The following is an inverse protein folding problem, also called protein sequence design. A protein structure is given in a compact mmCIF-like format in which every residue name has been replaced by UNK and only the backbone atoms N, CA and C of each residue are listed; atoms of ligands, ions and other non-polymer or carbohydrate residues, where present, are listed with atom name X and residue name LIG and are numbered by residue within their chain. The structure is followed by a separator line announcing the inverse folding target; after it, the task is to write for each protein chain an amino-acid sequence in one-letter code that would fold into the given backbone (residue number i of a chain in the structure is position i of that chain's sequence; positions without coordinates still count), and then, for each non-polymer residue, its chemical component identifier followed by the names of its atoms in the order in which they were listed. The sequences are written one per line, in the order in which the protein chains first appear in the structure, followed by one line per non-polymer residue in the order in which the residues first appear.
data_IF_042988075316
#
_entry.id   IF_042988075316
#
_cell.length_a   1.000
_cell.length_b   1.000
_cell.length_c   1.000
_cell.angle_alpha   90.00
_cell.angle_beta   90.00
_cell.angle_gamma   90.00
#
_symmetry.space_group_name_H-M   'P 1'
#
loop_
_entity.id
_entity.type
_entity.pdbx_description
1 polymer ?
#
# COMPACT_ATOMS: atom_id res chain seq x y z
N UNK A 1 -10.90 -31.14 16.33
CA UNK A 1 -10.22 -30.88 15.15
C UNK A 1 -11.24 -30.79 14.05
N UNK A 2 -12.42 -32.28 13.83
CA UNK A 2 -13.69 -32.37 13.61
C UNK A 2 -14.43 -31.26 13.08
N UNK A 3 -14.70 -30.63 14.43
CA UNK A 3 -15.54 -29.25 14.05
C UNK A 3 -15.09 -28.34 13.56
N UNK A 4 -13.31 -28.15 13.67
CA UNK A 4 -12.98 -26.99 13.36
C UNK A 4 -12.98 -27.41 11.40
N UNK A 5 -12.68 -28.25 10.95
CA UNK A 5 -12.58 -28.61 9.70
C UNK A 5 -14.25 -28.80 8.90
N UNK A 6 -15.23 -29.11 9.87
CA UNK A 6 -16.27 -28.83 9.60
C UNK A 6 -17.25 -27.62 9.27
N UNK A 7 -16.44 -26.67 10.03
CA UNK A 7 -17.00 -25.08 10.23
C UNK A 7 -16.65 -24.54 8.55
N UNK A 8 -15.23 -24.79 8.84
CA UNK A 8 -14.06 -24.66 7.14
C UNK A 8 -15.31 -24.69 6.18
N UNK A 9 -15.53 -26.26 6.55
CA UNK A 9 -16.21 -26.40 5.09
C UNK A 9 -17.72 -26.26 4.69
N UNK A 10 -18.33 -25.53 5.72
CA UNK A 10 -19.80 -25.09 5.51
C UNK A 10 -19.36 -23.30 5.10
N UNK A 11 -18.11 -22.60 5.57
CA UNK A 11 -17.72 -21.65 5.38
C UNK A 11 -17.24 -21.05 3.48
N UNK A 12 -16.49 -22.26 3.33
CA UNK A 12 -16.13 -22.46 2.38
C UNK A 12 -17.62 -22.87 1.28
N UNK A 13 -18.29 -23.64 1.70
CA UNK A 13 -19.68 -23.79 0.23
C UNK A 13 -20.81 -22.71 0.51
N UNK A 14 -20.41 -21.84 1.54
CA UNK A 14 -21.53 -20.61 2.13
C UNK A 14 -21.27 -19.83 0.85
N UNK A 15 -19.42 -19.14 0.88
CA UNK A 15 -18.63 -18.77 0.23
C UNK A 15 -19.01 -18.90 -1.74
N UNK A 16 -18.72 -19.86 -2.04
CA UNK A 16 -19.18 -20.76 -3.31
C UNK A 16 -20.64 -20.36 -3.83
N UNK A 17 -21.34 -20.43 -2.56
CA UNK A 17 -22.87 -20.34 -3.16
C UNK A 17 -23.42 -19.12 -3.07
N UNK A 18 -22.44 -17.86 -2.14
CA UNK A 18 -22.68 -16.59 -2.27
C UNK A 18 -21.97 -15.95 -3.71
N UNK A 19 -21.02 -16.64 -4.25
CA UNK A 19 -20.27 -15.92 -5.39
C UNK A 19 -21.16 -16.30 -6.76
N UNK A 20 -21.34 -17.64 -6.90
CA UNK A 20 -22.26 -18.44 -8.15
C UNK A 20 -23.50 -17.38 -7.71
N UNK A 21 -24.42 -16.99 -6.94
CA UNK A 21 -25.31 -16.23 -7.01
C UNK A 21 -25.00 -14.66 -7.14
N UNK A 22 -23.97 -14.06 -6.66
CA UNK A 22 -23.39 -12.73 -7.23
C UNK A 22 -23.00 -12.83 -8.61
N UNK A 23 -22.13 -13.59 -9.02
CA UNK A 23 -22.29 -14.23 -11.11
C UNK A 23 -23.67 -13.90 -11.87
N UNK A 24 -24.43 -14.56 -11.39
CA UNK A 24 -26.24 -14.64 -12.00
C UNK A 24 -26.47 -13.55 -12.06
N UNK A 25 -26.34 -12.73 -10.59
CA UNK A 25 -26.95 -11.40 -10.27
C UNK A 25 -26.13 -10.11 -11.48
N UNK A 26 -25.30 -9.95 -11.44
CA UNK A 26 -24.39 -9.36 -11.97
C UNK A 26 -24.86 -9.21 -13.37
N UNK A 27 -24.88 -10.29 -14.68
CA UNK A 27 -24.66 -10.55 -15.58
C UNK A 27 -23.74 -10.14 -16.46
N UNK A 28 -22.40 -10.04 -15.64
CA UNK A 28 -21.28 -9.59 -16.10
C UNK A 28 -20.55 -10.59 -16.63
N UNK A 29 -19.69 -10.32 -17.74
CA UNK A 29 -18.72 -10.63 -18.63
C UNK A 29 -17.63 -11.02 -17.38
N UNK A 30 -17.66 -12.53 -17.24
CA UNK A 30 -16.48 -13.35 -16.74
C UNK A 30 -15.28 -13.75 -17.69
N UNK A 31 -14.20 -13.92 -17.40
CA UNK A 31 -13.02 -14.01 -17.87
C UNK A 31 -13.36 -15.67 -18.94
N UNK A 32 -12.42 -15.71 -19.72
CA UNK A 32 -12.78 -16.74 -20.62
C UNK A 32 -12.64 -18.41 -19.69
N UNK A 33 -12.90 -19.34 -19.73
CA UNK A 33 -13.10 -20.05 -19.14
C UNK A 33 -13.33 -20.35 -17.68
N UNK A 34 -13.58 -19.28 -17.11
CA UNK A 34 -13.85 -19.27 -15.78
C UNK A 34 -14.74 -20.51 -14.88
N UNK A 35 -14.04 -21.03 -14.38
CA UNK A 35 -14.06 -22.17 -13.57
C UNK A 35 -15.17 -22.40 -12.04
N UNK A 36 -15.77 -23.45 -11.58
CA UNK A 36 -16.99 -23.02 -10.29
C UNK A 36 -15.85 -23.72 -9.45
N UNK A 37 -14.66 -23.66 -9.49
CA UNK A 37 -14.19 -24.14 -8.42
C UNK A 37 -12.63 -23.46 -8.29
N UNK A 38 -11.94 -23.02 -9.52
CA UNK A 38 -10.60 -22.11 -9.82
C UNK A 38 -10.87 -20.65 -10.19
N UNK A 39 -12.27 -20.52 -10.28
CA UNK A 39 -12.64 -19.22 -10.97
C UNK A 39 -12.13 -18.37 -11.83
N UNK A 40 -11.05 -17.71 -12.17
CA UNK A 40 -10.76 -17.26 -12.78
C UNK A 40 -9.32 -17.26 -12.73
N UNK A 41 -8.43 -17.79 -11.95
CA UNK A 41 -7.13 -18.41 -11.93
C UNK A 41 -6.34 -19.14 -12.79
N UNK A 42 -7.11 -20.12 -13.84
CA UNK A 42 -6.55 -20.86 -14.42
C UNK A 42 -6.17 -19.49 -15.47
N UNK A 43 -7.37 -18.83 -15.97
CA UNK A 43 -7.08 -17.56 -17.26
C UNK A 43 -5.95 -16.42 -16.56
N UNK A 44 -5.95 -16.05 -15.62
CA UNK A 44 -5.06 -15.43 -14.83
C UNK A 44 -3.74 -16.14 -14.75
N UNK A 45 -3.56 -17.42 -14.72
CA UNK A 45 -2.37 -17.94 -14.98
C UNK A 45 -1.72 -18.50 -15.43
N UNK A 46 -2.35 -18.64 -17.19
CA UNK A 46 -1.92 -18.35 -18.12
C UNK A 46 -1.67 -17.20 -19.11
N UNK A 47 -2.13 -15.94 -18.68
CA UNK A 47 -1.57 -14.44 -18.92
C UNK A 47 -0.59 -14.44 -18.01
N UNK A 48 -0.20 -14.36 -16.49
CA UNK A 48 0.97 -14.42 -15.90
C UNK A 48 2.22 -15.14 -16.29
N UNK A 49 2.31 -16.44 -16.74
CA UNK A 49 3.06 -17.28 -17.40
C UNK A 49 3.67 -16.72 -18.71
N UNK A 50 3.11 -15.73 -19.45
CA UNK A 50 3.34 -15.27 -20.61
C UNK A 50 4.28 -13.92 -19.82
N UNK A 51 4.08 -13.65 -18.91
CA UNK A 51 4.46 -12.06 -18.59
C UNK A 51 5.88 -12.53 -18.19
N UNK A 52 7.12 -11.68 -17.80
CA UNK A 52 8.16 -11.48 -17.05
C UNK A 52 8.01 -11.91 -15.60
N UNK A 53 9.19 -12.98 -14.86
CA UNK A 53 9.12 -13.07 -13.67
C UNK A 53 8.92 -11.95 -12.68
N UNK A 54 9.41 -11.13 -13.01
CA UNK A 54 9.52 -9.85 -12.62
C UNK A 54 8.88 -8.67 -12.69
N UNK A 55 7.35 -9.03 -13.31
CA UNK A 55 6.87 -8.40 -13.91
C UNK A 55 5.65 -7.56 -12.32
N UNK A 56 5.63 -6.19 -12.02
CA UNK A 56 5.18 -6.18 -10.59
C UNK A 56 3.50 -6.58 -10.68
N UNK A 57 2.80 -7.41 -9.78
CA UNK A 57 1.27 -7.32 -9.57
C UNK A 57 0.61 -6.60 -10.04
N UNK A 58 0.58 -5.40 -10.02
CA UNK A 58 -0.28 -4.37 -10.63
C UNK A 58 -0.43 -4.35 -12.26
N UNK A 59 0.70 -4.77 -12.69
CA UNK A 59 1.05 -4.75 -14.33
C UNK A 59 0.30 -6.13 -14.45
N UNK A 60 0.03 -7.19 -13.93
CA UNK A 60 -0.76 -8.16 -14.48
C UNK A 60 -2.33 -8.05 -14.80
N UNK A 61 -3.10 -6.92 -14.23
CA UNK A 61 -4.06 -6.67 -14.59
C UNK A 61 -4.20 -6.48 -15.76
N UNK A 62 -3.26 -5.63 -16.36
CA UNK A 62 -2.78 -4.87 -17.78
C UNK A 62 -2.13 -5.69 -18.86
N UNK A 63 -1.98 -6.90 -18.42
CA UNK A 63 -1.57 -7.69 -19.28
C UNK A 63 -2.66 -9.19 -19.50
N UNK A 64 -3.61 -8.92 -18.99
CA UNK A 64 -5.01 -9.50 -18.86
C UNK A 64 -5.85 -8.97 -19.51
N UNK A 65 -5.74 -7.05 -19.67
CA UNK A 65 -6.59 -6.14 -20.63
C UNK A 65 -6.07 -6.57 -21.98
N UNK A 66 -4.51 -6.37 -22.46
CA UNK A 66 -3.74 -6.80 -23.82
C UNK A 66 -4.28 -7.91 -24.32
N UNK A 67 -4.24 -9.21 -23.76
CA UNK A 67 -4.63 -10.31 -24.18
C UNK A 67 -6.49 -10.78 -24.02
N UNK A 68 -7.21 -10.34 -23.74
CA UNK A 68 -8.93 -10.29 -23.82
C UNK A 68 -9.42 -8.47 -23.73
N UNK A 69 -8.88 -7.83 -25.26
CA UNK A 69 -9.52 -6.75 -25.44
C UNK A 69 -10.69 -6.37 -25.59
N UNK A 70 -11.66 -7.39 -25.39
CA UNK A 70 -13.24 -7.39 -26.06
C UNK A 70 -13.98 -7.28 -24.28
N UNK A 71 -13.26 -7.94 -23.08
CA UNK A 71 -13.13 -7.35 -21.74
C UNK A 71 -12.95 -6.51 -20.96
N UNK A 72 -12.41 -5.61 -21.95
CA UNK A 72 -11.90 -4.71 -20.95
C UNK A 72 -13.01 -3.12 -21.77
N UNK A 73 -13.15 -3.44 -23.04
CA UNK A 73 -14.27 -2.74 -23.86
C UNK A 73 -15.34 -2.61 -23.33
N UNK A 74 -15.81 -2.44 -22.02
CA UNK A 74 -17.16 -2.63 -21.01
C UNK A 74 -16.67 -1.40 -20.36
N UNK A 75 -15.42 -1.28 -20.32
CA UNK A 75 -14.11 -0.24 -19.21
C UNK A 75 -14.43 -0.90 -17.54
N UNK A 76 -15.01 -1.94 -17.29
CA UNK A 76 -15.05 -3.11 -15.60
C UNK A 76 -14.75 -4.21 -16.11
N UNK A 77 -14.23 -5.06 -15.28
CA UNK A 77 -13.84 -6.81 -15.19
C UNK A 77 -14.35 -6.70 -14.11
N UNK A 78 -14.91 -7.94 -13.56
CA UNK A 78 -15.82 -8.93 -12.28
C UNK A 78 -14.35 -10.05 -12.35
N UNK A 79 -13.38 -10.13 -11.72
CA UNK A 79 -12.57 -10.81 -11.03
C UNK A 79 -12.66 -11.62 -9.70
N UNK A 80 -12.25 -13.14 -10.18
CA UNK A 80 -13.09 -14.01 -8.79
C UNK A 80 -11.42 -14.92 -8.93
N UNK A 81 -10.85 -14.55 -8.10
CA UNK A 81 -9.84 -15.73 -7.46
C UNK A 81 -9.72 -16.18 -6.45
N UNK A 82 -10.93 -17.16 -6.06
CA UNK A 82 -11.00 -17.60 -5.06
C UNK A 82 -9.96 -18.77 -5.32
N UNK A 83 -9.23 -19.88 -4.37
CA UNK A 83 -9.41 -19.59 -2.92
C UNK A 83 -8.43 -17.90 -2.75
N UNK A 84 -7.54 -17.66 -3.80
CA UNK A 84 -6.42 -16.58 -3.27
C UNK A 84 -6.89 -15.88 -2.68
N UNK A 85 -7.37 -15.17 -3.01
CA UNK A 85 -8.07 -13.82 -3.40
C UNK A 85 -9.47 -13.88 -2.89
N UNK A 86 -10.39 -12.43 -2.32
CA UNK A 86 -11.98 -12.06 -2.86
C UNK A 86 -12.07 -11.59 -3.80
N UNK A 87 -13.20 -11.70 -4.30
CA UNK A 87 -13.66 -11.24 -6.01
C UNK A 87 -13.67 -9.70 -5.62
N UNK A 88 -13.03 -9.13 -6.76
CA UNK A 88 -12.38 -8.00 -7.22
C UNK A 88 -13.65 -7.19 -8.55
N UNK A 89 -13.89 -5.97 -8.21
CA UNK A 89 -14.56 -5.72 -9.58
C UNK A 89 -13.12 -4.67 -10.16
N UNK A 90 -12.79 -4.26 -11.18
CA UNK A 90 -11.84 -3.96 -11.66
C UNK A 90 -12.07 -3.11 -12.91
N UNK A 91 -11.82 -1.86 -12.64
CA UNK A 91 -12.68 -0.74 -13.51
C UNK A 91 -11.33 -0.09 -14.25
N UNK A 92 -11.11 -0.01 -15.41
CA UNK A 92 -10.71 0.05 -16.43
C UNK A 92 -11.02 2.20 -17.02
N UNK A 93 -12.20 2.13 -16.88
CA UNK A 93 -12.82 3.18 -17.85
C UNK A 93 -12.82 4.28 -16.92
N UNK A 94 -11.81 5.70 -16.82
CA UNK A 94 -11.61 6.57 -16.12
C UNK A 94 -13.16 7.53 -15.86
N UNK A 95 -13.57 7.68 -16.54
CA UNK A 95 -15.45 8.11 -16.21
C UNK A 95 -15.99 6.90 -14.92
N UNK A 96 -15.86 5.84 -15.05
CA UNK A 96 -16.63 4.94 -13.84
C UNK A 96 -15.49 4.76 -13.42
N UNK A 97 -14.21 5.20 -12.67
CA UNK A 97 -13.82 5.62 -11.54
C UNK A 97 -13.77 6.84 -11.12
N UNK A 98 -13.86 7.74 -11.64
CA UNK A 98 -14.64 9.06 -10.88
C UNK A 98 -15.94 8.79 -9.73
N UNK A 99 -16.78 8.09 -10.18
CA UNK A 99 -18.12 7.30 -9.53
C UNK A 99 -17.23 7.10 -8.38
N UNK A 100 -16.34 5.77 -7.97
CA UNK A 100 -16.01 5.53 -6.92
C UNK A 100 -14.59 6.02 -6.18
N UNK A 101 -14.35 7.39 -6.73
CA UNK A 101 -13.47 8.25 -6.01
C UNK A 101 -13.89 9.15 -5.47
N UNK A 102 -15.08 10.03 -6.35
CA UNK A 102 -16.01 11.08 -5.84
C UNK A 102 -17.02 10.96 -5.38
N UNK A 103 -18.30 9.84 -5.77
CA UNK A 103 -19.72 9.71 -5.40
C UNK A 103 -19.64 8.82 -4.58
N UNK A 104 -18.82 7.35 -4.40
CA UNK A 104 -19.11 6.71 -3.38
C UNK A 104 -17.74 6.34 -2.47
N UNK A 105 -17.79 6.48 -1.31
CA UNK A 105 -16.76 6.59 -0.48
C UNK A 105 -16.69 4.60 -0.03
N UNK A 106 -15.76 4.25 -0.60
CA UNK A 106 -16.22 2.49 0.16
C UNK A 106 -14.59 2.40 1.43
N UNK A 107 -15.00 2.10 2.08
CA UNK A 107 -14.21 1.01 3.18
C UNK A 107 -13.26 0.59 2.36
N UNK A 108 -11.65 1.57 2.88
CA UNK A 108 -10.73 0.99 2.37
C UNK A 108 -9.73 -0.41 3.14
N UNK A 109 -10.99 -1.56 3.09
CA UNK A 109 -10.58 -3.12 3.66
C UNK A 109 -9.60 -3.65 3.63
N UNK A 110 -8.76 -3.42 2.40
CA UNK A 110 -7.55 -3.63 2.24
C UNK A 110 -6.12 -3.83 2.51
N UNK A 111 -5.95 -2.97 3.84
CA UNK A 111 -4.81 -2.45 4.14
C UNK A 111 -4.56 -2.64 6.19
N UNK A 112 -6.57 -3.12 6.49
CA UNK A 112 -6.52 -2.98 7.49
C UNK A 112 -5.75 -3.53 8.86
N UNK A 113 -5.80 -5.37 8.05
CA UNK A 113 -5.02 -6.36 8.87
C UNK A 113 -3.14 -5.56 8.67
N UNK A 114 -2.73 -5.38 7.52
CA UNK A 114 -1.27 -4.63 7.51
C UNK A 114 -1.26 -3.92 8.71
N UNK A 115 -1.78 -2.64 8.41
CA UNK A 115 -1.58 -1.55 9.58
C UNK A 115 -1.79 -1.53 10.63
N UNK A 116 -2.52 -2.75 11.36
CA UNK A 116 -3.13 -2.95 12.44
C UNK A 116 -1.60 -3.06 13.74
N UNK A 117 -0.98 -3.95 13.13
CA UNK A 117 0.40 -3.49 14.36
C UNK A 117 0.93 -2.42 14.55
N UNK A 118 1.20 -1.73 13.31
CA UNK A 118 1.99 -0.39 13.09
C UNK A 118 1.07 0.79 14.09
N UNK A 119 0.01 0.71 13.81
CA UNK A 119 -1.14 2.44 14.03
C UNK A 119 -1.93 2.51 14.84
N UNK A 120 -2.82 0.45 14.82
CA UNK A 120 -3.67 -0.33 15.50
C UNK A 120 -5.16 0.61 14.71
N UNK A 121 -4.66 0.76 13.48
CA UNK A 121 -5.86 1.38 12.21
C UNK A 121 -6.21 2.62 12.63
N UNK A 122 -5.05 3.30 13.65
CA UNK A 122 -6.01 4.68 13.86
C UNK A 122 -4.64 6.09 12.86
N UNK A 123 -4.74 5.63 11.95
CA UNK A 123 -3.75 6.23 10.58
C UNK A 123 -5.16 6.70 9.76
N UNK A 124 -4.37 7.61 8.39
CA UNK A 124 -5.17 8.74 7.63
C UNK A 124 -5.40 7.42 6.50
N UNK A 125 -5.24 5.97 6.43
CA UNK A 125 -5.17 4.92 5.21
C UNK A 125 -6.10 4.29 5.48
N UNK A 126 -6.77 3.59 7.11
CA UNK A 126 -7.70 3.20 7.71
C UNK A 126 -8.77 3.69 8.07
N UNK A 127 -8.28 5.04 8.77
CA UNK A 127 -9.62 5.27 9.82
C UNK A 127 -10.69 6.08 8.78
N UNK A 128 -11.77 6.48 9.24
CA UNK A 128 -12.75 7.20 8.55
C UNK A 128 -13.55 7.76 9.17
N UNK A 129 -14.35 8.41 8.73
CA UNK A 129 -15.44 9.60 9.02
C UNK A 129 -14.74 10.69 9.84
N UNK A 130 -15.49 10.89 11.01
CA UNK A 130 -15.23 11.76 11.93
C UNK A 130 -13.94 11.41 12.64
N UNK A 131 -13.11 10.64 12.48
CA UNK A 131 -11.84 10.17 13.10
C UNK A 131 -10.67 10.93 11.97
N UNK A 132 -11.17 10.80 11.10
CA UNK A 132 -10.38 10.58 9.48
C UNK A 132 -10.04 11.83 9.05
N UNK A 133 -11.35 12.99 9.61
CA UNK A 133 -11.66 13.91 8.94
C UNK A 133 -11.15 15.00 10.21
N UNK A 134 -10.87 14.79 11.45
CA UNK A 134 -10.38 15.32 12.25
C UNK A 134 -8.91 15.11 12.13
N UNK A 135 -7.78 14.18 11.90
CA UNK A 135 -6.68 13.36 11.74
C UNK A 135 -6.04 14.51 10.63
N UNK A 136 -6.89 14.66 9.29
CA UNK A 136 -6.46 14.91 8.56
C UNK A 136 -6.42 16.83 8.18
N UNK A 137 -7.48 17.44 8.88
CA UNK A 137 -7.27 18.65 9.54
C UNK A 137 -6.06 18.88 10.52
N UNK A 138 -5.82 18.14 11.10
CA UNK A 138 -3.95 18.20 11.75
C UNK A 138 -3.19 18.32 10.85
N UNK A 139 -2.82 16.91 9.91
CA UNK A 139 -1.58 17.20 9.21
C UNK A 139 -1.90 17.89 8.21
N UNK A 140 -3.09 17.88 7.18
CA UNK A 140 -2.67 19.11 6.07
C UNK A 140 -2.15 20.46 6.16
N UNK A 141 -1.84 21.19 7.44
CA UNK A 141 -0.74 22.48 7.24
C UNK A 141 0.55 21.74 6.88
N UNK A 142 1.04 20.46 7.38
CA UNK A 142 2.12 20.43 7.44
C UNK A 142 2.30 19.75 5.98
N UNK A 143 1.92 19.62 4.92
CA UNK A 143 1.64 19.77 3.59
C UNK A 143 1.01 20.39 3.01
N UNK A 144 1.50 21.73 3.36
CA UNK A 144 1.18 23.20 2.43
C UNK A 144 1.97 23.97 1.88
N UNK A 145 2.30 24.36 0.53
CA UNK A 145 3.22 24.79 -0.52
C UNK A 145 4.06 25.64 0.42
N UNK A 146 3.80 26.08 1.47
CA UNK A 146 4.78 27.51 1.95
C UNK A 146 5.51 26.26 2.84
N UNK A 147 4.90 25.18 3.43
CA UNK A 147 5.93 24.49 4.68
C UNK A 147 6.59 23.31 4.00
N UNK A 148 6.16 22.60 2.58
CA UNK A 148 6.70 22.14 2.26
C UNK A 148 7.95 22.77 1.33
N UNK A 149 8.20 23.80 1.00
CA UNK A 149 9.26 24.79 0.25
C UNK A 149 10.15 25.03 1.52
N UNK A 150 9.53 24.77 2.82
CA UNK A 150 10.72 24.99 3.86
C UNK A 150 11.47 23.73 4.41
N UNK A 151 11.23 22.62 3.79
CA UNK A 151 11.90 21.30 3.57
C UNK A 151 13.04 21.34 2.57
N UNK A 152 12.50 22.18 1.73
CA UNK A 152 13.13 21.40 0.47
C UNK A 152 15.13 21.37 0.90
N UNK A 153 15.49 22.52 1.43
CA UNK A 153 16.94 22.20 1.47
C UNK A 153 17.46 21.02 1.97
N UNK A 154 16.69 20.80 2.73
CA UNK A 154 17.01 19.43 3.95
C UNK A 154 16.80 18.51 3.16
N UNK A 155 15.54 18.16 1.71
CA UNK A 155 15.44 16.77 0.98
C UNK A 155 16.63 17.12 0.18
N UNK A 156 17.11 18.38 -0.21
CA UNK A 156 18.44 18.27 -1.26
C UNK A 156 19.81 17.67 -0.68
N UNK A 157 19.81 18.23 0.30
CA UNK A 157 21.19 17.64 1.11
C UNK A 157 21.04 15.85 0.77
N UNK A 158 19.90 15.32 1.08
CA UNK A 158 19.77 14.01 1.07
C UNK A 158 19.93 13.12 -0.01
N UNK A 159 19.30 14.10 -1.54
CA UNK A 159 19.25 13.73 -2.70
C UNK A 159 20.56 13.63 -3.13
N UNK A 160 21.80 14.94 -2.62
CA UNK A 160 22.80 15.20 -3.13
C UNK A 160 23.73 13.93 -2.38
N UNK A 161 23.68 13.32 -1.56
CA UNK A 161 24.24 12.20 -0.62
C UNK A 161 23.95 11.13 -1.67
N UNK A 162 22.71 10.83 -2.34
CA UNK A 162 22.60 9.74 -2.59
C UNK A 162 22.99 10.20 -4.72
N UNK A 163 23.22 11.33 -4.54
CA UNK A 163 24.22 11.33 -5.87
C UNK A 163 25.38 10.80 -5.88
N UNK A 164 25.77 11.28 -4.98
CA UNK A 164 27.66 11.11 -4.56
C UNK A 164 28.20 9.64 -4.45
N UNK A 165 26.87 8.70 -4.00
CA UNK A 165 26.68 7.38 -4.10
C UNK A 165 26.57 7.18 -5.47
N UNK A 166 25.72 7.36 -6.14
CA UNK A 166 25.65 6.59 -7.82
C UNK A 166 26.97 7.12 -8.55
N UNK A 167 27.41 8.59 -8.52
CA UNK A 167 28.69 8.67 -8.69
C UNK A 167 29.39 7.73 -8.59
N UNK A 168 30.06 7.33 -7.25
CA UNK A 168 31.46 6.53 -6.91
C UNK A 168 31.10 5.27 -7.45
N UNK A 169 29.61 4.74 -7.65
CA UNK A 169 29.03 3.19 -7.94
C UNK A 169 29.37 3.25 -9.54
N UNK A 170 29.22 4.22 -9.78
CA UNK A 170 29.56 4.61 -11.89
C UNK A 170 31.13 4.42 -12.28
N UNK A 171 32.00 5.42 -11.53
CA UNK A 171 33.37 5.26 -11.71
C UNK A 171 33.68 3.61 -11.02
N UNK A 172 33.20 3.07 -10.09
CA UNK A 172 33.88 1.77 -9.99
C UNK A 172 33.53 1.09 -10.83
N UNK A 173 32.36 0.96 -11.49
CA UNK A 173 32.59 0.31 -12.74
C UNK A 173 30.94 -1.48 -12.33
N UNK A 174 30.87 -0.80 -10.94
CA UNK A 174 30.42 -2.23 -10.33
C UNK A 174 29.02 -2.43 -10.49
N UNK A 175 28.16 -3.44 -10.41
CA UNK A 175 26.44 -3.59 -10.62
C UNK A 175 26.05 -3.96 -9.35
N UNK A 176 24.87 -3.14 -8.87
CA UNK A 176 24.32 -2.99 -7.86
C UNK A 176 22.88 -3.30 -7.85
N UNK A 177 21.96 -3.42 -6.91
CA UNK A 177 20.72 -3.54 -6.85
C UNK A 177 20.26 -1.77 -6.36
N UNK A 178 20.02 -1.03 -7.40
CA UNK A 178 19.63 -0.03 -7.09
C UNK A 178 18.62 0.43 -6.52
N UNK A 179 17.28 -0.49 -6.52
CA UNK A 179 16.25 -0.54 -5.57
C UNK A 179 16.47 -0.39 -4.22
N UNK A 180 17.12 -1.18 -3.65
CA UNK A 180 17.69 -0.63 -2.12
C UNK A 180 18.45 0.54 -1.54
N UNK A 181 18.83 0.69 -2.42
CA UNK A 181 19.18 2.11 -2.44
C UNK A 181 19.05 3.10 -2.37
N UNK A 182 18.07 3.18 -3.49
CA UNK A 182 16.75 4.24 -3.77
C UNK A 182 15.96 4.26 -2.60
N UNK A 183 15.45 3.46 -2.15
CA UNK A 183 14.41 2.85 -1.36
C UNK A 183 15.10 3.42 0.50
N UNK A 184 16.40 3.29 0.93
CA UNK A 184 17.43 3.88 1.65
C UNK A 184 17.01 5.16 1.80
N UNK A 185 17.83 5.82 0.55
CA UNK A 185 17.31 7.54 0.19
C UNK A 185 16.23 8.04 0.11
N UNK A 186 14.91 7.56 0.22
CA UNK A 186 13.67 7.93 -0.28
C UNK A 186 13.15 8.24 1.69
N UNK A 187 13.61 7.46 2.45
CA UNK A 187 13.33 6.68 3.96
C UNK A 187 14.34 8.15 4.67
N UNK A 188 15.45 8.42 3.94
CA UNK A 188 16.10 9.73 4.41
C UNK A 188 15.14 10.80 4.55
N UNK A 189 15.61 10.80 3.10
CA UNK A 189 14.33 12.25 2.98
C UNK A 189 13.27 12.44 3.49
N UNK A 190 12.36 11.24 3.82
CA UNK A 190 10.77 11.23 4.12
C UNK A 190 11.56 11.46 5.75
N UNK A 191 12.13 10.70 6.73
CA UNK A 191 12.85 10.54 7.64
C UNK A 191 13.14 12.45 7.94
N UNK A 192 13.88 12.46 7.15
CA UNK A 192 14.65 14.69 7.60
C UNK A 192 12.95 15.28 7.28
N UNK A 193 12.21 15.45 6.79
CA UNK A 193 11.17 16.07 6.20
C UNK A 193 10.27 15.83 7.04
N UNK A 194 9.82 14.56 7.80
CA UNK A 194 9.05 14.31 9.25
C UNK A 194 9.29 14.15 10.33
N UNK A 195 10.32 13.83 10.33
CA UNK A 195 10.96 13.78 11.97
C UNK A 195 11.88 14.81 12.42
N UNK A 196 12.68 15.51 11.64
CA UNK A 196 13.90 16.30 12.29
C UNK A 196 15.21 14.67 11.55
N UNK A 197 15.33 13.90 12.15
CA UNK A 197 16.28 12.61 12.37
C UNK A 197 16.40 12.20 11.22
N UNK A 198 17.72 12.20 10.58
CA UNK A 198 18.20 10.85 9.13
C UNK A 198 17.79 9.43 9.82
N UNK A 199 16.79 8.90 9.58
CA UNK A 199 16.70 7.47 10.82
C UNK A 199 16.69 6.71 9.75
N UNK A 200 18.17 5.75 9.18
CA UNK A 200 18.44 4.80 8.60
C UNK A 200 17.04 3.52 9.10
N UNK A 201 16.04 4.10 8.93
CA UNK A 201 14.81 2.71 9.56
C UNK A 201 15.01 1.97 8.54
N UNK A 202 15.00 1.95 7.01
CA UNK A 202 14.82 0.36 6.29
C UNK A 202 16.33 0.47 5.86
N UNK A 203 16.57 -0.80 5.94
CA UNK A 203 16.95 -1.85 5.33
C UNK A 203 15.92 -2.44 4.36
N UNK A 204 16.00 -2.35 3.23
CA UNK A 204 15.39 -3.28 2.64
C UNK A 204 15.46 -4.75 2.95
N UNK A 205 14.64 -4.98 3.56
CA UNK A 205 14.21 -6.81 3.39
C UNK A 205 13.75 -7.24 1.93
N UNK A 206 14.19 -7.98 1.27
CA UNK A 206 13.68 -8.33 0.26
C UNK A 206 12.07 -8.41 0.27
N UNK A 207 10.98 -7.81 -0.99
CA UNK A 207 10.24 -8.66 -1.23
C UNK A 207 9.43 -9.63 -0.97
N UNK A 208 8.78 -10.19 0.16
CA UNK A 208 8.64 -11.75 -0.30
C UNK A 208 8.08 -11.66 -1.98
N UNK A 209 8.41 -12.91 -2.58
CA UNK A 209 8.07 -13.37 -3.74
C UNK A 209 6.52 -14.01 -3.54
N UNK A 210 5.26 -13.19 -4.35
CA UNK A 210 3.89 -13.39 -3.38
C UNK A 210 3.63 -14.77 -3.40
N UNK A 211 2.93 -14.90 -2.60
CA UNK A 211 1.97 -15.83 -2.34
C UNK A 211 2.52 -16.85 -0.31
N UNK A 212 2.14 -16.27 0.54
CA UNK A 212 2.55 -17.57 2.03
C UNK A 212 2.34 -16.83 3.14
N UNK A 213 1.89 -16.94 4.00
CA UNK A 213 1.70 -16.96 5.48
C UNK A 213 3.14 -16.64 5.78
N UNK A 214 4.44 -16.73 4.94
CA UNK A 214 5.05 -16.13 5.88
C UNK A 214 5.42 -14.08 5.46
N UNK A 215 4.55 -14.19 4.51
CA UNK A 215 4.42 -13.03 3.95
C UNK A 215 4.08 -11.62 5.40
N UNK A 216 3.43 -11.96 5.71
CA UNK A 216 1.90 -11.80 7.04
C UNK A 216 2.96 -11.74 8.19
N UNK A 217 3.83 -12.44 8.53
CA UNK A 217 4.94 -12.85 9.46
C UNK A 217 6.15 -11.74 9.55
N UNK A 218 6.23 -11.05 8.06
CA UNK A 218 7.17 -10.21 7.77
C UNK A 218 7.09 -8.93 7.93
N UNK A 219 5.53 -8.91 7.31
CA UNK A 219 4.67 -7.30 7.48
C UNK A 219 4.47 -7.15 9.16
N UNK A 220 4.02 -7.96 9.85
CA UNK A 220 3.61 -7.81 11.43
C UNK A 220 5.32 -7.82 12.24
N UNK A 221 6.38 -7.93 11.67
CA UNK A 221 7.39 -7.78 12.09
C UNK A 221 7.93 -6.95 12.09
N UNK A 222 7.86 -6.07 10.84
CA UNK A 222 8.52 -4.81 10.39
C UNK A 222 7.46 -4.07 10.38
N UNK A 223 6.64 -3.75 10.66
CA UNK A 223 5.64 -2.72 11.34
C UNK A 223 5.67 -2.75 12.81
N UNK A 224 5.69 -3.68 13.91
CA UNK A 224 6.22 -3.87 15.25
C UNK A 224 8.09 -3.32 15.26
N UNK A 225 8.78 -3.78 14.12
CA UNK A 225 9.96 -2.91 14.60
C UNK A 225 9.86 -1.45 14.61
N UNK A 226 9.43 -1.21 13.12
CA UNK A 226 9.03 0.30 12.73
C UNK A 226 8.30 1.32 13.75
N UNK A 227 7.35 0.41 14.54
CA UNK A 227 6.18 1.49 15.69
C UNK A 227 7.69 1.65 16.81
N UNK A 228 8.26 0.58 17.40
CA UNK A 228 9.25 0.67 18.32
C UNK A 228 10.43 1.94 18.19
N UNK A 229 10.79 2.12 17.07
CA UNK A 229 11.65 2.84 16.37
C UNK A 229 10.83 4.08 16.26
N UNK A 230 9.63 4.76 16.03
CA UNK A 230 9.32 5.66 15.24
C UNK A 230 8.94 6.24 17.48
N UNK A 231 7.72 5.59 17.65
CA UNK A 231 7.55 5.88 19.18
C UNK A 231 7.98 6.83 19.81
N UNK A 232 9.44 6.58 20.43
CA UNK A 232 10.05 7.34 21.51
C UNK A 232 10.52 8.85 20.36
N UNK A 233 11.04 8.62 18.93
CA UNK A 233 10.69 10.11 18.12
C UNK A 233 9.95 10.80 18.79
N UNK A 234 8.17 10.21 18.19
CA UNK A 234 7.00 11.19 17.83
C UNK A 234 6.66 11.44 19.79
N UNK A 235 7.16 10.58 20.83
CA UNK A 235 6.54 11.47 22.08
C UNK A 235 7.88 11.83 22.35
N UNK A 236 9.30 11.91 21.92
CA UNK A 236 10.07 12.74 22.08
C UNK A 236 9.57 14.39 21.62
N UNK A 237 8.76 14.34 20.61
CA UNK A 237 8.68 15.61 19.44
C UNK A 237 7.33 16.04 20.47
N UNK A 238 6.56 15.57 20.76
CA UNK A 238 5.54 15.78 21.82
C UNK A 238 5.71 16.61 23.06
N UNK A 239 7.07 16.00 23.85
CA UNK A 239 7.27 16.18 25.19
C UNK A 239 7.85 17.71 25.11
N UNK A 240 8.89 17.92 23.69
CA UNK A 240 9.37 19.00 23.66
C UNK A 240 8.92 20.19 22.96
N UNK A 241 7.30 19.85 22.10
CA UNK A 241 6.84 21.16 21.09
C UNK A 241 6.86 22.34 21.99
N UNK A 242 6.77 22.85 22.90
CA UNK A 242 6.90 24.14 23.22
C UNK A 242 8.09 24.73 23.29
N UNK A 243 9.33 24.30 22.63
CA UNK A 243 10.12 24.92 22.52
C UNK A 243 10.55 25.27 20.98
N UNK A 244 10.55 26.64 21.23
CA UNK A 244 9.77 27.31 19.83
C UNK A 244 10.92 27.73 18.72
N UNK A 245 12.25 27.12 19.25
CA UNK A 245 13.44 27.11 17.79
C UNK A 245 13.79 26.19 16.93
N UNK A 246 12.80 24.77 17.18
CA UNK A 246 12.88 23.89 16.95
C UNK A 246 12.54 23.90 15.31
N UNK A 247 13.13 22.56 14.11
CA UNK A 247 12.89 22.80 12.37
C UNK A 247 11.48 22.26 12.28
N UNK A 248 10.91 23.13 11.74
CA UNK A 248 8.94 22.99 11.00
C UNK A 248 9.11 21.76 10.33
N UNK A 249 9.18 20.39 11.05
CA UNK A 249 8.64 19.38 10.48
C UNK A 249 7.02 19.05 9.76
N UNK A 250 6.87 17.92 9.41
CA UNK A 250 5.14 17.33 9.20
C UNK A 250 5.04 17.36 10.52
N UNK A 251 5.63 16.59 11.04
CA UNK A 251 4.78 16.42 12.82
C UNK A 251 5.21 17.29 13.85
N UNK A 252 6.19 18.31 13.76
CA UNK A 252 5.87 20.04 14.40
C UNK A 252 4.53 20.27 14.16
N UNK A 253 4.21 20.31 12.96
CA UNK A 253 3.03 21.16 12.80
C UNK A 253 1.86 20.39 13.10
N UNK A 254 2.20 19.38 12.51
CA UNK A 254 0.50 18.80 13.05
C UNK A 254 0.88 18.42 14.90
N UNK A 255 1.74 18.31 15.70
CA UNK A 255 1.83 18.57 17.28
C UNK A 255 0.85 20.20 17.30
N UNK A 256 1.46 20.86 17.06
CA UNK A 256 1.16 22.64 17.03
C UNK A 256 -0.38 22.28 16.94
N UNK A 257 -1.22 21.80 16.49
CA UNK A 257 -2.19 21.76 15.19
C UNK A 257 -2.97 21.33 16.40
N UNK A 258 -2.65 19.80 16.99
CA UNK A 258 -3.61 19.12 17.87
C UNK A 258 -3.04 19.73 19.40
N UNK A 259 -2.35 20.58 19.76
CA UNK A 259 -2.60 20.71 21.01
C UNK A 259 -2.94 22.65 21.21
N UNK A 260 -3.72 22.78 20.49
CA UNK A 260 -4.18 24.31 20.02
C UNK A 260 -6.06 23.48 20.54
#
# INVERSE_FOLDING_TARGET
MVLYEYLAWLVFWKDMYWRAATLTVLGQQTLPNHSFLFCDLITIGKVLAKCPSELAGQASLQALVWEYPEIANPGLLYLDLWPVTWSAIVVFEPRLNAQFTKRFLFPSSSLRYESECLTQCKDLVTSEGAFWKKWRSIYNPGFSVQNIQKLIPECVEEALLFRDYLEGIAESGKTIKLENQAMAAMCDIISRAVLVEGVFIFKPQTPPSSLGSKETWYIWQNNRTMYNELKPIVESQLRNHGRTEGPKTINSLAIRAYMK
#
